data_IF_079952799278
#
_entry.id   IF_079952799278
#
_cell.length_a   1.000
_cell.length_b   1.000
_cell.length_c   1.000
_cell.angle_alpha   90.00
_cell.angle_beta   90.00
_cell.angle_gamma   90.00
#
_symmetry.space_group_name_H-M   'P 1'
#
loop_
_entity.id
_entity.type
_entity.pdbx_description
1 polymer ?
#
# COMPACT_ATOMS: atom_id res chain seq x y z
N UNK A 1 4.16 -3.49 -6.47
CA UNK A 1 4.82 -2.91 -5.24
C UNK A 1 3.23 -2.24 -5.07
N UNK A 2 3.53 -1.79 -3.51
CA UNK A 2 2.07 -1.64 -2.94
C UNK A 2 1.77 0.02 -3.83
N UNK A 3 1.03 0.22 -4.09
CA UNK A 3 0.77 2.05 -4.70
C UNK A 3 -0.46 2.52 -3.77
N UNK A 4 -0.16 3.98 -3.19
CA UNK A 4 -0.69 4.61 -2.27
C UNK A 4 -1.32 5.91 -2.60
N UNK A 5 -1.97 6.56 -2.23
CA UNK A 5 -2.44 7.75 -2.56
C UNK A 5 -1.59 8.60 -1.73
N UNK A 6 -0.84 9.36 -1.44
CA UNK A 6 -0.21 11.03 -0.76
C UNK A 6 -0.85 11.70 -0.77
N UNK A 7 -2.00 12.06 0.93
CA UNK A 7 -2.69 13.59 0.40
C UNK A 7 -1.58 14.29 0.61
N UNK A 8 -0.22 14.55 1.10
CA UNK A 8 0.24 16.01 0.91
C UNK A 8 1.18 16.02 -0.54
N UNK A 9 1.21 14.97 -1.42
CA UNK A 9 1.68 15.29 -2.89
C UNK A 9 0.22 15.39 -3.82
N UNK A 10 -0.60 15.21 -3.15
CA UNK A 10 -2.07 14.85 -4.32
C UNK A 10 -2.03 13.78 -5.11
N UNK A 11 -0.97 13.14 -4.85
CA UNK A 11 -0.61 11.83 -6.32
C UNK A 11 -0.44 10.20 -5.60
N UNK A 12 -1.07 9.57 -6.38
CA UNK A 12 -0.59 8.18 -6.23
C UNK A 12 0.86 7.98 -6.64
N UNK A 13 1.21 7.38 -5.75
CA UNK A 13 2.93 7.21 -5.73
C UNK A 13 2.97 5.83 -4.96
N UNK A 14 3.92 5.15 -4.95
CA UNK A 14 4.85 3.80 -4.16
C UNK A 14 4.88 3.87 -2.83
N UNK A 15 4.77 2.91 -1.85
CA UNK A 15 4.62 2.81 -0.16
C UNK A 15 5.87 2.53 -0.14
N UNK A 16 6.89 3.34 0.63
CA UNK A 16 8.03 3.03 0.89
C UNK A 16 7.51 2.21 2.28
N UNK A 17 8.50 1.12 2.69
CA UNK A 17 8.08 0.51 3.97
C UNK A 17 7.37 -0.14 3.94
N UNK A 18 6.38 -0.30 2.95
CA UNK A 18 5.06 -1.57 3.06
C UNK A 18 5.33 -2.47 3.83
N UNK A 19 4.59 -2.00 5.03
CA UNK A 19 3.94 -3.25 5.76
C UNK A 19 3.15 -3.76 6.01
N UNK A 20 2.56 -5.15 5.66
CA UNK A 20 1.23 -5.56 6.06
C UNK A 20 0.87 -5.87 7.15
N UNK A 21 -0.56 -4.83 7.42
CA UNK A 21 -0.82 -5.13 9.26
C UNK A 21 -2.96 -5.16 9.13
N UNK A 22 -2.75 -6.32 9.69
CA UNK A 22 -4.46 -6.58 9.96
C UNK A 22 -5.32 -5.70 10.84
N UNK A 23 -5.88 -5.07 10.82
CA UNK A 23 -6.78 -3.97 11.48
C UNK A 23 -7.43 -4.78 12.29
N UNK A 24 -8.16 -3.94 13.07
CA UNK A 24 -8.72 -4.52 14.46
C UNK A 24 -10.38 -5.47 14.55
N UNK A 25 -10.46 -4.61 12.83
CA UNK A 25 -11.69 -5.11 11.90
C UNK A 25 -11.75 -5.99 11.13
N UNK A 26 -10.68 -6.57 11.08
CA UNK A 26 -10.15 -8.15 10.32
C UNK A 26 -9.96 -7.64 8.88
N UNK A 27 -9.85 -6.70 8.71
CA UNK A 27 -9.11 -6.49 7.16
C UNK A 27 -7.62 -6.20 7.08
N UNK A 28 -7.32 -6.33 6.01
CA UNK A 28 -5.77 -6.45 5.86
C UNK A 28 -5.64 -5.16 5.19
N UNK A 29 -4.34 -4.14 5.92
CA UNK A 29 -4.15 -3.26 5.09
C UNK A 29 -2.41 -3.42 4.77
N UNK A 30 -2.03 -2.40 4.02
CA UNK A 30 -0.73 -1.65 4.00
C UNK A 30 -0.15 -0.56 4.68
N UNK A 31 0.15 -0.47 5.81
CA UNK A 31 0.99 0.68 6.37
C UNK A 31 2.69 0.65 5.77
N UNK A 32 2.35 2.01 5.45
CA UNK A 32 3.89 2.46 5.21
C UNK A 32 4.51 3.94 4.44
N UNK A 33 4.93 4.92 4.06
CA UNK A 33 5.42 6.00 3.62
C UNK A 33 5.56 6.52 2.58
N UNK A 34 5.09 7.91 2.40
CA UNK A 34 5.43 8.45 1.15
C UNK A 34 6.95 8.51 0.99
N UNK A 35 7.44 8.06 -0.09
CA UNK A 35 9.04 7.85 -0.69
C UNK A 35 9.42 10.07 -1.14
N UNK A 36 8.41 10.55 -1.18
CA UNK A 36 8.72 11.78 -1.51
C UNK A 36 8.88 13.06 -0.33
N UNK A 37 7.62 12.62 0.72
CA UNK A 37 7.15 13.72 1.64
C UNK A 37 7.48 13.16 2.61
N UNK A 38 7.64 11.52 2.69
CA UNK A 38 7.86 10.93 4.64
C UNK A 38 6.59 10.83 4.98
N UNK A 39 5.62 11.20 4.46
CA UNK A 39 4.09 11.02 5.41
C UNK A 39 3.46 9.76 5.65
N UNK A 40 3.53 9.43 6.49
CA UNK A 40 2.48 7.88 6.58
C UNK A 40 1.84 7.60 5.91
N UNK A 41 1.39 6.33 5.00
CA UNK A 41 0.16 6.36 4.10
C UNK A 41 0.00 4.80 4.39
N UNK A 42 -1.52 4.99 4.47
CA UNK A 42 -2.12 3.46 4.78
C UNK A 42 -2.84 2.94 3.26
N UNK A 43 -3.02 1.77 3.20
CA UNK A 43 -3.50 1.33 2.02
C UNK A 43 -4.78 -0.23 2.36
N UNK A 44 -5.76 0.46 2.61
CA UNK A 44 -6.78 -0.46 2.74
C UNK A 44 -6.70 -1.91 2.38
N UNK A 45 -6.88 -3.14 2.06
CA UNK A 45 -6.78 -4.18 1.04
C UNK A 45 -8.08 -4.98 1.20
N UNK A 46 -8.77 -4.35 1.90
CA UNK A 46 -10.44 -4.86 1.74
C UNK A 46 -11.09 -5.29 0.91
N UNK A 47 -11.86 -7.04 1.44
CA UNK A 47 -12.95 -7.71 0.91
C UNK A 47 -13.23 -8.22 -0.45
N UNK A 48 -12.83 -9.49 -1.05
CA UNK A 48 -12.88 -10.00 -1.77
C UNK A 48 -11.15 -10.16 -2.55
N UNK A 49 -10.87 -11.09 -2.95
CA UNK A 49 -9.33 -10.92 -3.52
C UNK A 49 -8.75 -10.67 -4.60
N UNK A 50 -8.97 -9.47 -4.90
CA UNK A 50 -7.60 -9.30 -6.16
C UNK A 50 -6.42 -9.66 -5.24
N UNK A 51 -5.47 -10.79 -6.33
CA UNK A 51 -4.23 -10.52 -5.53
C UNK A 51 -3.29 -9.68 -6.06
N UNK A 52 -2.65 -8.88 -6.20
CA UNK A 52 -2.00 -7.45 -6.60
C UNK A 52 -1.61 -8.65 -7.98
N UNK A 53 -1.45 -7.43 -9.09
CA UNK A 53 -0.58 -7.54 -9.93
C UNK A 53 1.06 -8.34 -9.93
N UNK A 54 0.90 -9.41 -9.69
CA UNK A 54 2.59 -9.58 -9.61
C UNK A 54 3.16 -9.31 -10.77
N UNK A 55 3.99 -8.13 -10.96
CA UNK A 55 4.90 -7.81 -11.38
C UNK A 55 6.04 -8.19 -11.49
N UNK A 56 6.29 -9.27 -12.47
CA UNK A 56 6.78 -10.55 -13.46
C UNK A 56 7.82 -11.34 -12.67
N UNK A 57 7.56 -12.56 -12.24
CA UNK A 57 8.58 -13.83 -12.19
C UNK A 57 8.59 -14.09 -13.74
N UNK A 58 8.97 -13.44 -14.82
CA UNK A 58 9.77 -14.28 -16.05
C UNK A 58 10.89 -15.05 -15.79
N UNK A 59 10.86 -16.18 -15.68
CA UNK A 59 11.55 -17.22 -16.56
C UNK A 59 11.78 -18.43 -16.41
#
# INVERSE_FOLDING_TARGET
MAEGYCVKCKSKKEIADAVEETLKNGRKAIKGKCPTCGVVMFKILGGKASPAPDANKAS
#
